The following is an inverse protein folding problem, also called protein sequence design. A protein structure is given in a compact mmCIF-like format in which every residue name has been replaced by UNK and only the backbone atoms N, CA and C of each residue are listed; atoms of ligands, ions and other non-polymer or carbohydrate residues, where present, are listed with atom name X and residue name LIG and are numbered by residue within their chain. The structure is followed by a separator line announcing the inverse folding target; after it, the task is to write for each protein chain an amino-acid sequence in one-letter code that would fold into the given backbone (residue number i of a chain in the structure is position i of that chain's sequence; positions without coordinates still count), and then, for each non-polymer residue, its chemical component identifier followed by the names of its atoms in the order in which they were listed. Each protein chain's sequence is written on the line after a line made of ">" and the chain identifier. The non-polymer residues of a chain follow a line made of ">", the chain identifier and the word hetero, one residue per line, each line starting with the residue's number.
data_IF_690280045934
#
_entry.id   IF_690280045934
#
_cell.length_a   1.000
_cell.length_b   1.000
_cell.length_c   1.000
_cell.angle_alpha   90.00
_cell.angle_beta   90.00
_cell.angle_gamma   90.00
#
_symmetry.space_group_name_H-M   'P 1'
#
loop_
_entity.id
_entity.type
_entity.pdbx_description
1 polymer ?
#
# COMPACT_ATOMS: atom_id res chain seq x y z
N UNK A 1 0.74 6.21 6.64
CA UNK A 1 1.90 6.13 7.06
C UNK A 1 2.19 4.50 8.32
N UNK A 2 1.40 4.41 8.96
CA UNK A 2 0.98 3.47 9.85
C UNK A 2 2.10 2.15 9.38
N UNK A 3 2.46 1.30 8.39
CA UNK A 3 3.04 -0.03 7.70
C UNK A 3 4.64 0.88 7.39
N UNK A 4 4.48 2.22 6.81
CA UNK A 4 5.80 2.65 6.32
C UNK A 4 6.99 3.20 7.49
N UNK A 5 5.96 3.71 9.12
CA UNK A 5 6.99 3.99 10.13
C UNK A 5 7.53 2.81 10.98
N UNK A 6 7.25 1.58 10.61
CA UNK A 6 7.76 0.37 11.42
C UNK A 6 9.39 0.44 10.32
N UNK A 7 9.32 1.13 9.32
CA UNK A 7 10.90 1.01 8.38
C UNK A 7 11.95 2.25 9.20
N UNK A 8 12.83 2.03 9.92
CA UNK A 8 13.69 2.70 10.80
C UNK A 8 14.67 3.13 10.31
N UNK A 9 14.87 2.77 9.13
CA UNK A 9 16.04 3.11 8.24
C UNK A 9 15.47 4.48 7.34
N UNK A 10 14.41 4.88 7.07
CA UNK A 10 13.43 5.85 6.35
C UNK A 10 12.91 6.64 7.36
N UNK A 11 13.60 8.25 6.74
CA UNK A 11 13.25 9.46 7.60
C UNK A 11 11.89 9.85 6.83
N UNK A 12 11.03 10.97 7.72
CA UNK A 12 9.79 11.52 7.24
C UNK A 12 9.60 11.53 6.01
N UNK A 13 11.04 12.14 5.42
CA UNK A 13 10.61 12.59 4.05
C UNK A 13 10.54 11.14 2.96
N UNK A 14 11.49 10.59 3.40
CA UNK A 14 11.91 9.09 2.44
C UNK A 14 10.31 8.56 2.53
N UNK A 15 10.03 8.25 3.78
CA UNK A 15 8.66 7.45 3.83
C UNK A 15 7.11 8.03 3.18
N UNK A 16 7.33 9.84 3.50
CA UNK A 16 6.33 10.00 2.66
C UNK A 16 6.32 10.05 0.67
N UNK A 17 7.97 10.36 0.57
CA UNK A 17 8.07 9.98 -1.29
C UNK A 17 7.52 8.70 -1.59
N UNK A 18 8.22 7.33 -0.37
CA UNK A 18 7.27 6.18 -0.51
C UNK A 18 5.90 5.67 -0.61
N UNK A 19 5.05 6.81 0.03
CA UNK A 19 3.80 6.37 0.12
C UNK A 19 3.02 7.15 -0.70
N UNK A 20 3.27 8.07 -1.49
CA UNK A 20 2.98 8.70 -2.83
C UNK A 20 3.78 7.86 -4.40
N UNK A 21 4.45 7.10 -3.98
CA UNK A 21 5.26 6.10 -4.71
C UNK A 21 4.43 4.99 -4.69
N UNK A 22 4.26 4.63 -3.54
CA UNK A 22 3.01 3.58 -3.58
C UNK A 22 1.41 3.36 -4.25
N UNK A 23 1.22 5.07 -3.94
CA UNK A 23 -0.44 5.42 -4.05
C UNK A 23 -0.22 5.08 -5.78
N UNK A 24 0.76 5.88 -6.35
CA UNK A 24 0.60 5.77 -7.94
C UNK A 24 1.12 4.52 -9.04
N UNK A 25 1.84 3.98 -8.07
CA UNK A 25 2.04 2.35 -8.92
C UNK A 25 1.04 1.50 -8.78
N UNK A 26 -0.15 1.50 -7.39
CA UNK A 26 -1.22 0.85 -7.76
C UNK A 26 -2.38 1.87 -8.04
N UNK A 27 -2.18 2.76 -8.41
CA UNK A 27 -3.67 3.71 -9.10
C UNK A 27 -4.73 3.90 -7.74
N UNK A 28 -4.34 4.16 -6.64
CA UNK A 28 -4.89 4.55 -5.31
C UNK A 28 -5.00 6.45 -4.94
N UNK A 29 -4.19 7.07 -5.80
CA UNK A 29 -3.89 8.13 -5.23
C UNK A 29 -5.18 8.49 -4.96
N UNK A 30 -6.54 8.60 -5.64
CA UNK A 30 -7.70 9.36 -5.44
C UNK A 30 -8.54 8.82 -4.18
N UNK A 31 -7.94 7.39 -3.44
CA UNK A 31 -8.91 7.21 -2.70
C UNK A 31 -7.99 6.97 -1.00
N UNK A 32 -6.98 7.81 -0.97
CA UNK A 32 -6.10 8.05 0.04
C UNK A 32 -6.78 8.57 1.25
N UNK A 33 -8.06 9.48 1.45
CA UNK A 33 -8.27 9.87 2.26
C UNK A 33 -9.85 9.72 2.45
N UNK A 34 -10.24 8.23 1.52
CA UNK A 34 -11.56 7.20 1.71
C UNK A 34 -11.04 6.48 3.13
N UNK A 35 -12.42 6.61 3.65
CA UNK A 35 -12.25 4.96 4.78
C UNK A 35 -12.19 3.42 4.10
N UNK A 36 -11.64 2.87 4.36
CA UNK A 36 -10.97 1.34 4.20
C UNK A 36 -12.65 0.74 3.77
N UNK A 37 -13.62 1.31 4.63
CA UNK A 37 -15.24 0.51 4.28
C UNK A 37 -15.42 0.78 2.90
N UNK A 38 -15.53 2.06 2.70
CA UNK A 38 -16.21 2.97 1.71
C UNK A 38 -15.39 2.18 0.07
N UNK A 39 -14.23 1.92 0.45
CA UNK A 39 -13.78 1.24 -0.51
C UNK A 39 -14.36 0.24 -1.63
N UNK A 40 -14.20 -0.27 -2.85
CA UNK A 40 -14.81 -1.16 -3.45
C UNK A 40 -13.62 -2.60 -3.61
N UNK A 41 -14.17 -3.85 -3.54
CA UNK A 41 -13.17 -5.17 -3.26
C UNK A 41 -11.80 -4.54 -4.18
N UNK A 42 -12.29 -4.43 -5.12
CA UNK A 42 -10.94 -4.41 -6.10
C UNK A 42 -9.83 -3.34 -5.62
N UNK A 43 -10.47 -2.09 -5.39
CA UNK A 43 -9.64 -1.00 -4.60
C UNK A 43 -8.98 -1.14 -3.24
N UNK A 44 -9.98 -2.24 -2.38
CA UNK A 44 -9.33 -2.57 -1.21
C UNK A 44 -8.19 -3.51 -1.36
N UNK A 45 -8.10 -4.42 -2.39
CA UNK A 45 -7.09 -5.19 -2.75
C UNK A 45 -5.75 -4.31 -3.20
N UNK A 46 -6.12 -3.31 -4.13
CA UNK A 46 -4.80 -2.97 -4.08
C UNK A 46 -4.62 -2.15 -3.40
N UNK A 47 -5.15 -1.78 -2.25
CA UNK A 47 -4.37 -0.98 -0.81
C UNK A 47 -3.54 -2.06 -0.10
N UNK A 48 -4.24 -3.24 0.06
CA UNK A 48 -3.61 -4.06 1.05
C UNK A 48 -2.34 -4.94 0.13
N UNK A 49 -2.39 -5.07 -1.30
CA UNK A 49 -1.24 -5.27 -1.86
C UNK A 49 -0.29 -3.90 -2.16
N UNK A 50 -0.53 -3.11 -2.33
CA UNK A 50 0.32 -1.87 -2.10
C UNK A 50 0.78 -1.57 -0.38
N UNK A 51 0.05 -1.78 0.62
CA UNK A 51 0.34 -2.11 1.98
C UNK A 51 1.27 -3.01 2.72
N UNK A 52 0.90 -4.70 2.01
CA UNK A 52 2.01 -5.72 1.92
C UNK A 52 3.26 -5.17 1.48
N UNK A 53 3.91 -4.47 -0.02
CA UNK A 53 4.78 -4.44 -0.14
C UNK A 53 5.64 -3.34 0.44
N UNK A 54 4.59 -2.13 1.47
CA UNK A 54 5.60 -1.31 1.84
C UNK A 54 6.55 -1.36 2.77
N UNK A 55 6.68 -2.73 3.35
CA UNK A 55 7.82 -3.07 4.43
C UNK A 55 8.64 -3.56 3.52
N UNK A 56 8.69 -3.57 1.96
CA UNK A 56 9.75 -4.45 1.06
C UNK A 56 10.24 -5.40 1.58
N UNK A 57 9.13 -6.24 1.51
CA UNK A 57 9.77 -7.72 2.01
C UNK A 57 10.35 -8.48 0.80
N UNK A 58 11.40 -9.45 1.28
CA UNK A 58 11.68 -10.14 0.40
C UNK A 58 11.16 -11.23 -0.36
N UNK A 59 10.11 -11.52 0.10
CA UNK A 59 9.17 -12.81 0.01
C UNK A 59 7.55 -12.19 -0.02
N UNK A 60 6.95 -12.18 -1.18
CA UNK A 60 5.34 -12.29 -0.64
C UNK A 60 4.57 -13.61 -0.77
N UNK A 61 3.64 -14.26 -0.44
CA UNK A 61 2.63 -15.84 -0.59
C UNK A 61 1.81 -14.76 -1.03
N UNK A 62 1.14 -15.02 -1.96
CA UNK A 62 -0.48 -14.44 -2.18
C UNK A 62 -1.48 -15.30 -2.82
N UNK A 63 -2.22 -15.82 -1.69
CA UNK A 63 -3.25 -16.56 -1.86
C UNK A 63 -3.92 -16.10 -2.90
N UNK A 64 -4.35 -16.45 -4.33
CA UNK A 64 -5.66 -16.26 -5.10
C UNK A 64 -5.43 -14.85 -5.37
N UNK A 65 -4.12 -14.01 -5.72
CA UNK A 65 -3.99 -12.66 -5.99
C UNK A 65 -5.14 -12.25 -7.32
N UNK A 66 -5.86 -13.25 -8.58
CA UNK A 66 -5.69 -11.99 -9.67
C UNK A 66 -7.21 -12.96 -9.65
N UNK A 67 -8.07 -13.75 -9.11
CA UNK A 67 -9.66 -14.18 -9.47
C UNK A 67 -10.38 -13.47 -9.67
N UNK A 68 -10.37 -12.38 -10.70
CA UNK A 68 -11.73 -11.98 -11.40
C UNK A 68 -12.25 -12.23 -12.37
#
# INVERSE_FOLDING_TARGET
>A
MAILETRKELNRSDREQRLEALLEDFHITHIRDNLGMSLSGGERRRVEIARSLATEPAFILLDEPLLA
#
